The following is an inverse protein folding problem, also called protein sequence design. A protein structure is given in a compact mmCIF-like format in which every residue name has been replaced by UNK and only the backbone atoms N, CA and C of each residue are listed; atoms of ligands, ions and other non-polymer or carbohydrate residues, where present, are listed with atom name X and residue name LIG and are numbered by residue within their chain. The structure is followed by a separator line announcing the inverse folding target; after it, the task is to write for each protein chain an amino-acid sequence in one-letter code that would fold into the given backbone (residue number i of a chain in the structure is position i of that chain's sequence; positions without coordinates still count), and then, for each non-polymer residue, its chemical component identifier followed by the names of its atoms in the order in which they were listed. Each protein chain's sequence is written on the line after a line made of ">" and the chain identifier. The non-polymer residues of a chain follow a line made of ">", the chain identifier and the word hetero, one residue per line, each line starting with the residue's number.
data_IF_429248812555
#
_entry.id   IF_429248812555
#
_cell.length_a   1.000
_cell.length_b   1.000
_cell.length_c   1.000
_cell.angle_alpha   90.00
_cell.angle_beta   90.00
_cell.angle_gamma   90.00
#
_symmetry.space_group_name_H-M   'P 1'
#
loop_
_entity.id
_entity.type
_entity.pdbx_description
1 polymer ?
#
# COMPACT_ATOMS: atom_id res chain seq x y z
N UNK A 1 7.93 29.52 -7.53
CA UNK A 1 7.30 29.52 -6.52
C UNK A 1 5.41 29.35 -7.63
N UNK A 2 5.47 27.92 -6.85
CA UNK A 2 3.73 27.59 -7.25
C UNK A 2 3.59 27.06 -5.71
N UNK A 3 2.76 28.00 -5.11
CA UNK A 3 2.05 27.43 -3.43
C UNK A 3 0.62 26.44 -4.42
N UNK A 4 0.46 25.60 -3.92
CA UNK A 4 -0.34 24.76 -4.01
C UNK A 4 -1.99 25.63 -3.71
N UNK A 5 -3.16 25.56 -4.59
CA UNK A 5 -4.67 26.29 -4.51
C UNK A 5 -4.99 25.38 -2.96
N UNK A 6 -5.63 26.32 -2.30
CA UNK A 6 -6.40 25.58 -1.69
C UNK A 6 -7.21 24.13 -1.47
N UNK A 7 -8.02 24.17 -2.70
CA UNK A 7 -8.62 22.85 -3.30
C UNK A 7 -7.84 21.51 -3.52
N UNK A 8 -6.83 21.94 -4.06
CA UNK A 8 -5.23 20.97 -4.18
C UNK A 8 -4.95 20.57 -3.07
N UNK A 9 -4.51 21.45 -2.11
CA UNK A 9 -4.40 21.40 -0.27
C UNK A 9 -5.30 20.07 0.13
N UNK A 10 -6.44 20.80 0.23
CA UNK A 10 -7.61 19.45 0.60
C UNK A 10 -7.55 18.34 0.08
N UNK A 11 -7.68 17.89 -1.62
CA UNK A 11 -7.22 16.64 -2.14
C UNK A 11 -6.03 16.19 -1.39
N UNK A 12 -4.80 16.58 -1.61
CA UNK A 12 -3.55 16.07 -0.76
C UNK A 12 -3.83 15.44 0.38
N UNK A 13 -4.28 16.18 1.22
CA UNK A 13 -4.54 16.17 2.60
C UNK A 13 -5.46 14.42 2.79
N UNK A 14 -6.81 15.18 2.20
CA UNK A 14 -7.79 13.84 2.57
C UNK A 14 -7.39 12.70 2.13
N UNK A 15 -6.80 12.53 1.02
CA UNK A 15 -6.55 11.63 0.30
C UNK A 15 -5.52 10.45 1.07
N UNK A 16 -3.99 11.12 1.49
CA UNK A 16 -3.47 11.01 2.99
C UNK A 16 -4.12 9.75 4.23
N UNK A 17 -5.33 10.71 4.22
CA UNK A 17 -5.98 10.28 5.35
C UNK A 17 -6.70 9.19 4.98
N UNK A 18 -7.19 9.24 3.80
CA UNK A 18 -8.03 7.91 3.30
C UNK A 18 -6.84 6.90 3.09
N UNK A 19 -6.01 7.15 2.32
CA UNK A 19 -4.53 6.10 3.08
C UNK A 19 -4.52 5.30 4.23
N UNK A 20 -4.53 6.21 5.05
CA UNK A 20 -4.08 5.75 6.78
C UNK A 20 -5.59 5.13 7.28
N UNK A 21 -6.77 5.30 6.81
CA UNK A 21 -7.82 4.85 7.32
C UNK A 21 -7.78 3.28 6.57
N UNK A 22 -7.48 2.89 5.03
CA UNK A 22 -7.21 1.86 4.28
C UNK A 22 -6.06 1.13 4.84
N UNK A 23 -5.03 1.64 5.18
CA UNK A 23 -4.13 0.55 5.82
C UNK A 23 -4.38 0.00 7.37
N UNK A 24 -5.34 0.99 8.13
CA UNK A 24 -5.66 0.35 9.42
C UNK A 24 -6.57 -0.61 9.37
N UNK A 25 -7.72 -0.07 8.54
CA UNK A 25 -8.41 -1.23 8.11
C UNK A 25 -8.33 -2.62 7.20
N UNK A 26 -7.55 -2.77 6.79
CA UNK A 26 -6.79 -3.73 6.41
C UNK A 26 -5.62 -4.30 7.47
N UNK A 27 -5.36 -3.56 8.04
CA UNK A 27 -4.60 -4.62 9.31
C UNK A 27 -5.62 -5.24 10.04
N UNK A 28 -6.83 -4.41 10.98
CA UNK A 28 -7.41 -4.52 11.16
C UNK A 28 -8.51 -6.16 11.22
N UNK A 29 -8.73 -5.76 9.58
CA UNK A 29 -9.25 -7.27 8.63
C UNK A 29 -8.34 -8.45 9.07
N UNK A 30 -7.21 -8.47 8.45
CA UNK A 30 -6.26 -9.34 8.98
C UNK A 30 -5.97 -9.78 10.60
N UNK A 31 -6.12 -9.34 11.03
CA UNK A 31 -6.25 -9.77 12.49
C UNK A 31 -7.85 -10.28 13.20
N UNK A 32 -8.69 -9.91 12.57
CA UNK A 32 -10.04 -10.18 12.83
C UNK A 32 -10.31 -11.81 11.98
N UNK A 33 -9.61 -12.22 10.85
CA UNK A 33 -9.44 -12.98 9.79
C UNK A 33 -8.58 -14.02 10.03
N UNK A 34 -7.62 -13.12 11.16
CA UNK A 34 -6.04 -14.37 11.16
C UNK A 34 -5.82 -14.60 10.15
N UNK A 35 -5.51 -13.91 9.03
CA UNK A 35 -4.92 -14.38 7.65
C UNK A 35 -3.76 -12.98 7.61
N UNK A 36 -2.60 -13.92 7.98
CA UNK A 36 -1.06 -13.07 7.67
C UNK A 36 -1.37 -11.82 6.39
N UNK A 37 -2.21 -12.82 5.19
CA UNK A 37 -1.93 -12.26 4.03
C UNK A 37 -1.74 -10.91 3.84
N UNK A 38 -2.96 -10.20 4.45
CA UNK A 38 -3.99 -8.97 4.63
C UNK A 38 -2.80 -8.20 5.82
N UNK A 39 -2.63 -8.71 6.49
CA UNK A 39 -0.96 -8.22 7.55
C UNK A 39 0.19 -7.69 6.77
N UNK A 40 0.31 -8.78 5.62
CA UNK A 40 1.48 -8.68 4.73
C UNK A 40 0.69 -7.47 3.53
N UNK A 41 0.07 -7.03 3.24
CA UNK A 41 -0.48 -6.05 2.75
C UNK A 41 -0.95 -4.40 3.52
N UNK A 42 -1.04 -4.94 4.23
CA UNK A 42 -1.03 -3.38 4.99
C UNK A 42 -0.18 -2.41 5.57
N UNK A 43 1.08 -3.41 5.40
CA UNK A 43 2.56 -3.37 5.56
C UNK A 43 3.17 -2.72 4.33
N UNK A 44 3.04 -3.58 2.99
CA UNK A 44 3.29 -3.53 1.62
C UNK A 44 2.83 -1.92 1.00
N UNK A 45 1.28 -1.39 1.82
CA UNK A 45 1.11 -0.05 1.68
C UNK A 45 2.01 1.28 2.26
N UNK A 46 2.60 0.73 2.94
CA UNK A 46 3.61 1.98 4.22
C UNK A 46 4.22 3.18 3.41
N UNK A 47 5.41 2.32 2.01
CA UNK A 47 6.08 3.47 1.17
C UNK A 47 5.40 3.97 0.54
N UNK A 48 4.05 3.87 0.09
CA UNK A 48 3.34 4.56 -0.82
C UNK A 48 2.79 5.90 -0.15
N UNK A 49 2.52 5.62 1.58
CA UNK A 49 2.40 7.35 2.35
C UNK A 49 3.38 7.56 2.83
N UNK A 50 4.70 6.93 2.79
CA UNK A 50 6.08 7.74 2.85
C UNK A 50 5.89 9.00 1.32
N UNK A 51 6.00 8.00 0.84
CA UNK A 51 5.92 8.74 -0.57
C UNK A 51 5.21 10.32 -0.62
N UNK A 52 3.69 9.85 -0.34
CA UNK A 52 2.84 10.84 0.04
C UNK A 52 2.62 11.89 1.04
N UNK A 53 3.58 11.43 1.98
CA UNK A 53 4.22 12.56 3.19
C UNK A 53 5.38 13.25 2.80
N UNK A 54 5.98 13.11 2.17
CA UNK A 54 7.17 13.36 1.19
C UNK A 54 6.62 14.73 0.25
N UNK A 55 5.92 14.12 -0.75
CA UNK A 55 5.06 15.27 -1.45
C UNK A 55 4.55 16.56 -0.72
N UNK A 56 3.58 15.86 -0.17
CA UNK A 56 3.11 17.12 1.19
C UNK A 56 3.99 17.59 1.99
N UNK A 57 5.08 17.58 2.28
CA UNK A 57 5.75 18.64 2.95
C UNK A 57 6.69 19.10 2.32
N UNK A 58 6.87 18.49 1.04
CA UNK A 58 7.57 19.56 0.37
C UNK A 58 6.74 20.75 -0.20
N UNK A 59 5.55 20.73 -0.89
CA UNK A 59 4.70 21.36 -0.70
C UNK A 59 4.37 22.28 0.05
N UNK A 60 4.45 22.25 2.03
CA UNK A 60 4.37 22.85 2.62
C UNK A 60 5.52 24.04 3.01
N UNK A 61 6.44 23.31 2.50
CA UNK A 61 7.80 24.39 2.62
C UNK A 61 8.01 25.11 1.13
N UNK A 62 6.52 25.30 0.04
CA UNK A 62 6.67 25.93 -0.91
C UNK A 62 8.16 25.71 -1.72
N UNK A 63 8.07 24.30 -1.91
CA UNK A 63 9.01 23.61 -2.77
C UNK A 63 10.32 24.25 -2.82
N UNK A 64 10.62 24.75 -1.81
CA UNK A 64 12.44 25.22 -1.03
C UNK A 64 13.09 24.14 -1.86
N UNK A 65 14.10 24.76 -2.52
CA UNK A 65 15.52 23.94 -3.23
C UNK A 65 15.93 22.95 -2.15
N UNK A 66 16.21 23.60 -1.04
CA UNK A 66 17.18 22.86 0.17
C UNK A 66 16.11 21.65 0.62
N UNK A 67 14.53 21.39 0.14
CA UNK A 67 13.91 20.10 0.05
C UNK A 67 13.65 19.45 -1.11
N UNK A 68 14.18 19.81 -1.78
CA UNK A 68 14.19 19.30 -3.26
C UNK A 68 14.62 17.71 -3.26
N UNK A 69 15.58 17.08 -2.28
CA UNK A 69 15.63 15.57 -2.27
C UNK A 69 14.95 14.91 -1.34
N UNK A 70 13.48 15.60 -1.41
CA UNK A 70 12.24 15.01 -0.66
C UNK A 70 11.65 14.36 -1.59
N UNK A 71 11.65 15.08 -3.15
CA UNK A 71 11.04 14.30 -4.40
C UNK A 71 11.82 13.42 -4.69
N UNK A 72 13.04 13.08 -4.70
CA UNK A 72 14.24 11.84 -4.88
C UNK A 72 13.69 10.99 -3.90
N UNK A 73 13.33 11.14 -2.91
CA UNK A 73 12.64 10.34 -1.67
C UNK A 73 11.22 9.97 -1.99
N UNK A 74 10.23 10.51 -2.54
CA UNK A 74 8.97 10.26 -2.78
C UNK A 74 9.28 9.19 -4.20
N UNK A 75 9.83 9.77 -5.29
CA UNK A 75 9.64 9.17 -6.43
C UNK A 75 10.67 7.51 -5.64
N UNK A 76 11.61 7.30 -5.20
CA UNK A 76 11.81 5.97 -4.49
C UNK A 76 10.69 5.47 -3.76
N UNK A 77 10.46 6.08 -2.86
CA UNK A 77 9.11 5.10 -1.81
C UNK A 77 7.65 5.11 -2.75
N UNK A 78 7.19 5.88 -4.05
CA UNK A 78 6.92 5.05 -5.05
C UNK A 78 6.90 3.96 -5.75
N UNK A 79 8.14 3.73 -6.07
CA UNK A 79 8.73 2.91 -6.93
C UNK A 79 8.60 1.54 -6.02
N UNK A 80 8.96 1.87 -4.73
CA UNK A 80 9.57 0.46 -3.85
C UNK A 80 7.96 0.51 -3.34
N UNK A 81 7.02 1.34 -3.15
CA UNK A 81 5.44 0.67 -2.32
C UNK A 81 4.91 -0.03 -4.02
N UNK A 82 4.95 0.57 -5.22
CA UNK A 82 4.09 -0.03 -5.94
C UNK A 82 5.05 -1.78 -6.30
N UNK A 83 6.22 -1.77 -6.12
CA UNK A 83 6.85 -3.42 -6.11
C UNK A 83 6.29 -4.57 -4.74
N UNK A 84 6.34 -3.55 -3.65
CA UNK A 84 5.91 -4.16 -2.41
C UNK A 84 4.36 -4.45 -2.58
N UNK A 85 3.74 -3.69 -3.31
CA UNK A 85 2.13 -3.85 -3.04
C UNK A 85 1.66 -5.35 -4.41
N UNK A 86 2.56 -4.73 -5.25
CA UNK A 86 2.77 -6.22 -6.74
C UNK A 86 3.14 -7.66 -5.74
N UNK A 87 4.33 -7.48 -4.97
CA UNK A 87 4.45 -8.42 -4.32
C UNK A 87 3.14 -9.37 -3.42
N UNK A 88 3.24 -8.46 -2.49
CA UNK A 88 1.60 -8.54 -1.72
C UNK A 88 0.44 -9.24 -2.20
N UNK A 89 -0.03 -8.37 -3.84
CA UNK A 89 -0.88 -9.60 -4.01
C UNK A 89 -0.57 -10.45 -5.27
N UNK A 90 0.86 -10.76 -5.45
CA UNK A 90 0.95 -11.96 -6.03
C UNK A 90 1.04 -12.95 -4.86
N UNK A 91 1.29 -12.97 -3.54
CA UNK A 91 1.55 -13.63 -2.73
C UNK A 91 -0.03 -13.66 -2.12
N UNK A 92 -1.20 -13.00 -2.04
CA UNK A 92 -2.41 -13.16 -1.69
C UNK A 92 -3.00 -14.09 -2.57
N UNK A 93 -2.80 -13.87 -4.13
CA UNK A 93 -3.11 -14.88 -5.38
C UNK A 93 -2.43 -16.34 -5.14
N UNK A 94 -1.08 -16.41 -4.76
CA UNK A 94 -0.71 -17.67 -4.77
C UNK A 94 -1.52 -18.37 -3.42
N UNK A 95 -1.70 -17.86 -2.41
CA UNK A 95 -2.43 -18.33 -1.50
C UNK A 95 -3.55 -19.00 -1.69
N UNK A 96 -4.50 -18.38 -2.26
CA UNK A 96 -5.63 -18.78 -2.93
C UNK A 96 -5.79 -20.19 -3.88
N UNK A 97 -4.59 -20.09 -4.49
CA UNK A 97 -4.32 -20.94 -5.57
C UNK A 97 -4.03 -22.61 -4.71
N UNK A 98 -3.28 -22.57 -3.66
CA UNK A 98 -2.55 -23.99 -2.79
C UNK A 98 -4.09 -24.52 -2.22
N UNK A 99 -5.46 -23.88 -1.81
CA UNK A 99 -6.72 -24.17 -0.98
C UNK A 99 -6.95 -25.09 -2.40
N UNK A 100 -6.87 -24.79 -3.46
CA UNK A 100 -7.70 -25.57 -4.59
C UNK A 100 -7.04 -27.22 -4.84
N UNK A 101 -5.94 -27.13 -3.94
CA UNK A 101 -5.42 -28.47 -5.07
C UNK A 101 -5.09 -29.75 -4.31
N UNK A 102 -5.76 -29.32 -3.10
CA UNK A 102 -5.76 -30.89 -1.87
C UNK A 102 -7.07 -31.76 -2.50
N UNK A 103 -8.07 -30.70 -2.68
CA UNK A 103 -9.23 -31.09 -3.06
C UNK A 103 -9.72 -32.25 -4.17
N UNK A 104 -9.38 -32.70 -4.81
CA UNK A 104 -8.92 -33.93 -6.11
C UNK A 104 -8.01 -35.27 -5.58
N UNK A 105 -8.11 -35.68 -4.54
CA UNK A 105 -8.45 -37.36 -4.41
C UNK A 105 -9.06 -37.80 -5.10
N UNK A 106 -8.96 -38.58 -6.46
CA UNK A 106 -10.16 -39.55 -6.69
C UNK A 106 -10.54 -40.81 -5.94
N UNK A 107 -11.53 -41.23 -5.09
CA UNK A 107 -12.16 -41.88 -4.59
C UNK A 107 -11.73 -43.34 -5.82
N UNK A 108 -10.75 -44.28 -5.02
CA UNK A 108 -9.97 -45.54 -5.71
C UNK A 108 -11.74 -46.58 -5.50
N UNK A 109 -12.77 -46.87 -6.56
CA UNK A 109 -13.32 -47.77 -6.25
C UNK A 109 -12.52 -49.03 -6.12
N UNK A 110 -12.78 -49.64 -5.17
CA UNK A 110 -11.97 -51.06 -4.94
C UNK A 110 -13.44 -51.85 -5.70
N UNK A 111 -13.63 -52.47 -6.63
CA UNK A 111 -14.18 -53.71 -6.84
C UNK A 111 -13.56 -54.74 -6.09
#
# INVERSE_FOLDING_TARGET
>A
MHTLSIPTWIIHVSSVIEWIAAIWLIWTYGELTNNRSWWGLSLAMLPALVSAMCACTWHYFDNAESLEWMVTLQATMTLVGNFTLWAAAFLIWRSTKSVNTVESKPIKSEQ
#
